data_IF_594470253323
#
_entry.id   IF_594470253323
#
_cell.length_a   1.000
_cell.length_b   1.000
_cell.length_c   1.000
_cell.angle_alpha   90.00
_cell.angle_beta   90.00
_cell.angle_gamma   90.00
#
_symmetry.space_group_name_H-M   'P 1'
#
loop_
_entity.id
_entity.type
_entity.pdbx_description
1 polymer ?
#
# COMPACT_ATOMS: atom_id res chain seq x y z
N UNK A 1 26.05 -10.10 22.85
CA UNK A 1 25.57 -9.99 21.28
C UNK A 1 24.18 -8.73 21.44
N UNK A 2 24.03 -8.46 21.25
CA UNK A 2 23.04 -7.15 20.76
C UNK A 2 21.63 -7.42 19.62
N UNK A 3 21.13 -7.94 19.74
CA UNK A 3 19.92 -8.04 18.87
C UNK A 3 19.40 -6.42 19.05
N UNK A 4 20.06 -5.66 18.61
CA UNK A 4 20.00 -4.34 17.84
C UNK A 4 18.73 -4.38 16.85
N UNK A 5 17.70 -3.89 17.57
CA UNK A 5 16.31 -3.91 17.53
C UNK A 5 16.49 -3.21 15.84
N UNK A 6 15.97 -3.79 15.04
CA UNK A 6 15.12 -3.60 13.78
C UNK A 6 14.48 -2.09 13.69
N UNK A 7 14.31 -1.69 14.79
CA UNK A 7 13.12 -0.23 14.44
C UNK A 7 13.30 0.22 13.38
N UNK A 8 12.40 -0.36 12.77
CA UNK A 8 11.81 0.36 11.27
C UNK A 8 11.50 1.53 11.44
N UNK A 9 11.85 2.23 10.39
CA UNK A 9 11.32 4.13 10.64
C UNK A 9 9.89 4.05 10.35
N UNK A 10 9.28 4.37 11.41
CA UNK A 10 7.69 4.43 11.63
C UNK A 10 7.21 5.16 10.72
N UNK A 11 7.56 6.72 10.61
CA UNK A 11 7.33 7.66 10.23
C UNK A 11 7.27 7.45 8.63
N UNK A 12 9.09 7.27 7.97
CA UNK A 12 9.03 6.62 6.88
C UNK A 12 7.94 5.66 6.28
N UNK A 13 7.70 4.67 7.19
CA UNK A 13 6.38 3.70 6.80
C UNK A 13 5.21 4.44 6.93
N UNK A 14 4.91 5.12 7.41
CA UNK A 14 3.43 5.56 7.61
C UNK A 14 3.45 6.76 6.21
N UNK A 15 4.65 7.41 6.08
CA UNK A 15 4.56 8.12 4.59
C UNK A 15 4.40 7.26 3.43
N UNK A 16 5.02 6.43 3.21
CA UNK A 16 5.01 5.42 1.96
C UNK A 16 3.75 4.60 1.68
N UNK A 17 2.72 4.37 3.34
CA UNK A 17 1.69 3.75 3.13
C UNK A 17 0.41 5.00 2.63
N UNK A 18 0.55 6.31 3.45
CA UNK A 18 -0.24 7.10 3.16
C UNK A 18 0.11 6.91 1.71
N UNK A 19 1.00 7.41 1.24
CA UNK A 19 1.39 7.78 -0.91
C UNK A 19 0.57 6.87 -1.37
N UNK A 20 1.06 5.30 -1.16
CA UNK A 20 0.86 4.39 -1.66
C UNK A 20 -1.44 4.51 -1.57
N UNK A 21 -1.83 4.81 -0.42
CA UNK A 21 -3.40 4.52 -0.37
C UNK A 21 -3.86 6.00 -1.46
N UNK A 22 -3.02 6.99 -1.58
CA UNK A 22 -3.40 8.20 -2.20
C UNK A 22 -3.55 8.06 -3.85
N UNK A 23 -2.39 7.05 -4.46
CA UNK A 23 -2.20 6.94 -5.73
C UNK A 23 -3.12 5.57 -6.32
N UNK A 24 -3.61 4.49 -5.27
CA UNK A 24 -4.39 3.84 -5.66
C UNK A 24 -5.74 3.99 -5.66
N UNK A 25 -6.25 5.21 -4.97
CA UNK A 25 -7.51 5.78 -4.54
C UNK A 25 -8.04 6.96 -5.69
N UNK A 26 -7.00 7.72 -6.12
CA UNK A 26 -6.73 8.26 -7.77
C UNK A 26 -6.90 7.52 -8.91
N UNK A 27 -5.84 6.48 -8.78
CA UNK A 27 -6.20 5.56 -9.86
C UNK A 27 -6.56 4.25 -9.94
N UNK A 28 -7.09 4.04 -9.44
CA UNK A 28 -8.13 2.68 -8.88
C UNK A 28 -9.25 2.41 -9.70
N UNK A 29 -10.07 3.64 -10.45
CA UNK A 29 -11.01 3.34 -10.99
C UNK A 29 -10.83 4.01 -12.26
N UNK A 30 -10.16 4.38 -12.40
CA UNK A 30 -9.44 4.78 -14.07
C UNK A 30 -8.94 4.08 -14.56
N UNK A 31 -8.71 3.61 -16.06
CA UNK A 31 -8.09 2.98 -17.22
C UNK A 31 -6.39 2.69 -17.09
N UNK A 32 -5.98 1.43 -16.36
CA UNK A 32 -4.48 1.13 -16.12
C UNK A 32 -3.78 1.68 -16.96
N UNK A 33 -4.09 1.67 -18.21
CA UNK A 33 -2.83 1.94 -19.56
C UNK A 33 -2.83 3.81 -19.34
N UNK A 34 -3.88 4.31 -18.31
CA UNK A 34 -3.20 5.79 -17.95
C UNK A 34 -2.81 6.46 -17.11
N UNK A 35 -2.94 4.85 -15.74
CA UNK A 35 -2.00 5.22 -14.94
C UNK A 35 -0.05 4.61 -14.79
N UNK A 36 0.43 4.14 -15.66
CA UNK A 36 1.64 3.92 -16.09
C UNK A 36 2.37 4.08 -14.83
N UNK A 37 2.44 5.11 -14.47
CA UNK A 37 3.36 6.14 -13.69
C UNK A 37 3.24 5.52 -12.46
N UNK A 38 2.08 6.14 -11.97
CA UNK A 38 1.61 5.72 -10.60
C UNK A 38 1.37 4.37 -10.52
N UNK A 39 1.05 3.31 -11.35
CA UNK A 39 1.39 1.74 -11.07
C UNK A 39 3.29 1.39 -10.70
N UNK A 40 3.63 2.06 -11.51
CA UNK A 40 5.18 2.55 -10.86
C UNK A 40 5.68 2.40 -9.67
N UNK A 41 5.10 3.67 -9.31
CA UNK A 41 5.12 4.25 -8.07
C UNK A 41 4.43 3.57 -7.02
N UNK A 42 3.73 2.66 -7.22
CA UNK A 42 3.03 1.96 -6.49
C UNK A 42 3.99 0.79 -6.20
N UNK A 43 4.29 0.03 -7.13
CA UNK A 43 5.45 -0.57 -6.67
C UNK A 43 6.68 -0.98 -6.24
N UNK A 44 6.84 -0.17 -6.68
CA UNK A 44 8.41 0.73 -6.03
C UNK A 44 8.51 1.12 -4.25
N UNK A 45 6.96 1.72 -4.04
CA UNK A 45 6.73 2.01 -2.37
C UNK A 45 6.70 0.17 -2.04
N UNK A 46 6.10 -0.37 -3.11
CA UNK A 46 5.69 -1.71 -2.09
C UNK A 46 6.94 -2.34 -1.81
N UNK A 47 8.01 -2.49 -3.25
CA UNK A 47 9.06 -2.94 -2.61
C UNK A 47 9.84 -2.66 -1.40
N UNK A 48 9.90 -1.07 -1.58
CA UNK A 48 10.76 -0.44 -0.27
C UNK A 48 9.91 -0.88 0.86
N UNK A 49 8.68 -1.20 1.01
CA UNK A 49 8.36 -1.66 2.52
C UNK A 49 8.67 -3.07 2.57
N UNK A 50 8.77 -4.27 1.37
CA UNK A 50 9.23 -5.57 1.06
C UNK A 50 10.43 -5.39 1.84
N UNK A 51 11.39 -4.83 1.23
CA UNK A 51 12.75 -4.44 1.35
C UNK A 51 12.91 -4.30 3.34
N UNK A 52 12.13 -3.37 3.94
CA UNK A 52 12.03 -3.64 5.32
C UNK A 52 11.14 -4.73 6.03
N UNK A 53 11.26 -5.49 5.43
CA UNK A 53 10.69 -6.80 6.30
C UNK A 53 9.47 -6.86 6.60
N UNK A 54 8.54 -5.94 5.91
CA UNK A 54 6.81 -5.50 6.05
C UNK A 54 6.19 -6.32 4.84
N UNK A 55 5.03 -7.11 5.00
CA UNK A 55 4.28 -7.36 4.12
C UNK A 55 3.08 -6.61 4.33
N UNK A 56 2.98 -6.01 2.72
CA UNK A 56 1.49 -5.02 2.29
C UNK A 56 0.50 -5.87 2.00
N UNK A 57 -0.73 -5.84 2.88
CA UNK A 57 -1.59 -6.13 2.01
C UNK A 57 -2.36 -5.16 1.34
N UNK A 58 -3.34 -4.62 0.50
CA UNK A 58 -4.07 -4.06 -0.10
C UNK A 58 -5.39 -4.34 -0.06
N UNK A 59 -6.55 -3.84 0.52
CA UNK A 59 -7.83 -4.32 -0.10
C UNK A 59 -8.74 -3.28 -0.23
N UNK A 60 -9.34 -3.61 -1.37
CA UNK A 60 -9.77 -2.55 -2.15
C UNK A 60 -11.72 -2.86 -2.38
N UNK A 61 -12.02 -1.43 -1.62
CA UNK A 61 -13.55 -1.50 -1.34
C UNK A 61 -14.42 -0.32 -2.58
N UNK A 62 -14.98 -0.60 -3.81
CA UNK A 62 -15.69 0.06 -4.48
C UNK A 62 -16.70 0.46 -3.91
N UNK A 63 -17.02 1.47 -3.97
CA UNK A 63 -18.10 2.26 -3.37
C UNK A 63 -19.31 3.02 -4.81
N UNK A 64 -20.03 2.32 -5.09
CA UNK A 64 -20.22 1.98 -6.77
C UNK A 64 -21.76 2.36 -6.60
N UNK A 65 -22.10 3.94 -7.01
CA UNK A 65 -22.84 4.54 -6.90
C UNK A 65 -23.68 4.28 -8.41
N UNK A 66 -24.91 3.37 -8.09
CA UNK A 66 -25.77 2.99 -9.53
C UNK A 66 -26.69 4.10 -10.12
N UNK A 67 -26.89 5.42 -9.30
CA UNK A 67 -27.48 6.10 -10.21
C UNK A 67 -26.80 7.23 -10.88
N UNK A 68 -25.52 6.95 -10.39
CA UNK A 68 -24.34 8.19 -10.85
C UNK A 68 -22.96 7.58 -10.82
N UNK A 69 -22.97 7.24 -11.83
CA UNK A 69 -21.80 5.89 -12.04
C UNK A 69 -20.44 6.65 -11.85
N UNK A 70 -20.61 8.24 -12.84
CA UNK A 70 -19.12 9.01 -12.57
C UNK A 70 -18.66 9.26 -11.15
N UNK A 71 -19.78 9.34 -10.05
CA UNK A 71 -19.16 9.64 -8.89
C UNK A 71 -19.16 8.52 -8.05
N UNK A 72 -18.67 7.41 -8.30
CA UNK A 72 -18.40 6.13 -7.70
C UNK A 72 -16.79 5.82 -7.08
N UNK A 73 -16.96 5.64 -6.09
CA UNK A 73 -15.30 6.08 -5.48
C UNK A 73 -14.69 4.62 -4.69
N UNK A 74 -13.27 4.67 -4.97
CA UNK A 74 -12.20 3.57 -5.00
C UNK A 74 -12.07 3.86 -2.82
N UNK A 75 -12.36 3.37 -2.05
CA UNK A 75 -12.12 3.40 -1.31
C UNK A 75 -11.07 2.22 -0.73
N UNK A 76 -9.52 2.40 -0.14
CA UNK A 76 -8.72 1.74 -0.36
C UNK A 76 -8.20 1.30 1.24
N UNK A 77 -7.80 0.26 1.80
CA UNK A 77 -6.98 0.03 2.58
C UNK A 77 -5.72 -0.94 2.78
N UNK A 78 -4.89 0.02 3.42
CA UNK A 78 -3.41 -0.81 3.25
C UNK A 78 -2.95 -1.07 4.28
N UNK A 79 -2.78 -2.25 4.57
CA UNK A 79 -2.45 -3.37 5.94
C UNK A 79 -1.01 -3.45 6.05
N UNK A 80 -0.46 -3.38 6.67
CA UNK A 80 1.39 -3.64 6.97
C UNK A 80 1.52 -4.86 7.86
N UNK A 81 1.35 -5.63 7.99
CA UNK A 81 1.89 -7.06 8.98
C UNK A 81 3.86 -7.20 9.13
N UNK A 82 4.08 -6.82 10.53
CA UNK A 82 5.18 -7.00 10.92
C UNK A 82 5.81 -8.01 11.25
N UNK A 83 5.91 -9.00 10.54
CA UNK A 83 6.36 -10.29 11.20
C UNK A 83 7.21 -10.42 12.50
N UNK A 84 6.23 -10.75 13.60
CA UNK A 84 7.19 -11.12 15.00
C UNK A 84 7.70 -12.26 14.91
N UNK A 85 9.58 -12.51 14.46
CA UNK A 85 10.08 -13.64 14.72
C UNK A 85 9.94 -14.83 13.73
N UNK A 86 9.65 -15.10 12.63
CA UNK A 86 9.95 -16.89 12.27
C UNK A 86 11.50 -17.08 12.36
N UNK A 87 11.21 -18.04 13.87
CA UNK A 87 12.22 -18.85 13.84
C UNK A 87 11.85 -20.10 12.89
N UNK A 88 12.29 -20.32 11.83
CA UNK A 88 12.86 -21.55 10.82
C UNK A 88 13.42 -22.86 11.62
N UNK A 89 13.32 -23.25 12.74
CA UNK A 89 13.76 -24.70 12.70
C UNK A 89 14.41 -25.57 11.74
#
# INVERSE_FOLDING_TARGET
MALSKLEFDKERVEELMFRMKFLIELTGLRDPSLNEKETKEIRAIRKELEEMGLYVTIKYRPQIDFANPLESTLEVDIDILIPKNVTIQ
#
